data_IF_344922827687
#
_entry.id   IF_344922827687
#
_cell.length_a   1.000
_cell.length_b   1.000
_cell.length_c   1.000
_cell.angle_alpha   90.00
_cell.angle_beta   90.00
_cell.angle_gamma   90.00
#
_symmetry.space_group_name_H-M   'P 1'
#
loop_
_entity.id
_entity.type
_entity.pdbx_description
1 polymer ?
#
# COMPACT_ATOMS: atom_id res chain seq x y z
N UNK A 1 -11.93 4.97 -27.60
CA UNK A 1 -11.38 5.82 -26.71
C UNK A 1 -12.38 6.53 -25.56
N UNK A 2 -13.71 7.13 -25.91
CA UNK A 2 -13.91 7.70 -24.74
C UNK A 2 -14.18 7.14 -23.38
N UNK A 3 -14.69 5.97 -23.10
CA UNK A 3 -14.86 5.16 -22.63
C UNK A 3 -13.12 4.98 -21.19
N UNK A 4 -12.54 4.80 -22.12
CA UNK A 4 -11.21 4.50 -21.83
C UNK A 4 -10.60 5.68 -21.30
N UNK A 5 -10.76 7.18 -21.56
CA UNK A 5 -10.41 8.48 -21.02
C UNK A 5 -11.30 8.74 -19.83
N UNK A 6 -12.57 8.57 -20.02
CA UNK A 6 -13.73 8.50 -18.73
C UNK A 6 -12.42 7.71 -17.86
N UNK A 7 -12.76 6.29 -17.99
CA UNK A 7 -12.71 5.52 -16.86
C UNK A 7 -10.66 5.65 -16.15
N UNK A 8 -9.99 6.48 -16.92
CA UNK A 8 -8.43 6.57 -16.44
C UNK A 8 -9.07 8.07 -15.83
N UNK A 9 -9.70 8.88 -16.52
CA UNK A 9 -9.70 10.27 -15.46
C UNK A 9 -11.00 10.33 -14.08
N UNK A 10 -11.63 8.85 -14.19
CA UNK A 10 -12.58 8.56 -12.87
C UNK A 10 -11.11 8.09 -11.72
N UNK A 11 -9.87 7.09 -12.06
CA UNK A 11 -8.93 6.91 -11.40
C UNK A 11 -8.15 7.87 -11.07
N UNK A 12 -7.70 8.85 -12.09
CA UNK A 12 -6.75 10.24 -11.38
C UNK A 12 -7.53 10.94 -10.41
N UNK A 13 -8.96 11.24 -10.77
CA UNK A 13 -9.69 11.98 -9.79
C UNK A 13 -9.98 11.05 -8.23
N UNK A 14 -10.23 10.09 -8.25
CA UNK A 14 -9.81 9.08 -7.00
C UNK A 14 -8.72 9.27 -6.25
N UNK A 15 -7.89 9.28 -7.70
CA UNK A 15 -6.09 9.11 -6.84
C UNK A 15 -5.85 10.91 -6.14
N UNK A 16 -6.03 11.52 -7.07
CA UNK A 16 -6.25 13.09 -6.74
C UNK A 16 -6.72 13.12 -5.28
N UNK A 17 -8.12 12.75 -5.26
CA UNK A 17 -8.87 12.98 -3.91
C UNK A 17 -8.26 12.49 -2.93
N UNK A 18 -7.75 10.88 -2.74
CA UNK A 18 -7.32 10.39 -1.73
C UNK A 18 -6.13 11.60 -1.35
N UNK A 19 -5.43 11.89 -2.18
CA UNK A 19 -3.85 12.34 -1.58
C UNK A 19 -4.29 13.71 -1.31
N UNK A 20 -5.15 14.63 -1.57
CA UNK A 20 -5.26 15.71 -1.26
C UNK A 20 -6.39 15.53 0.10
N UNK A 21 -6.91 14.14 -0.08
CA UNK A 21 -7.94 14.68 1.62
C UNK A 21 -6.92 14.81 3.08
N UNK A 22 -5.95 14.12 3.46
CA UNK A 22 -5.53 15.22 4.67
C UNK A 22 -5.33 16.59 4.84
N UNK A 23 -5.03 17.14 3.53
CA UNK A 23 -4.57 18.60 3.80
C UNK A 23 -6.22 19.27 3.48
N UNK A 24 -7.18 18.60 2.60
CA UNK A 24 -8.64 19.53 2.09
C UNK A 24 -9.12 19.12 3.93
N UNK A 25 -9.20 18.26 4.91
CA UNK A 25 -10.01 18.03 5.99
C UNK A 25 -9.45 18.37 7.34
N UNK A 26 -8.37 19.08 6.89
CA UNK A 26 -7.24 19.45 7.76
C UNK A 26 -7.87 20.83 8.47
N UNK A 27 -8.15 21.47 9.79
CA UNK A 27 -8.48 22.94 9.41
C UNK A 27 -7.09 23.90 9.66
N UNK A 28 -7.08 24.96 9.00
CA UNK A 28 -6.15 26.05 8.98
C UNK A 28 -5.04 25.59 7.44
N UNK A 29 -5.54 25.12 6.77
CA UNK A 29 -4.21 25.11 5.57
C UNK A 29 -3.84 25.36 4.88
N UNK A 30 -3.27 26.95 5.38
CA UNK A 30 -2.57 27.81 4.82
C UNK A 30 -0.83 27.58 4.78
N UNK A 31 -0.63 26.03 5.62
CA UNK A 31 0.72 25.75 5.95
C UNK A 31 1.55 25.23 4.55
N UNK A 32 2.76 25.15 4.36
CA UNK A 32 3.06 24.84 3.50
C UNK A 32 3.74 23.46 2.84
N UNK A 33 3.80 22.43 4.29
CA UNK A 33 3.02 21.46 3.67
C UNK A 33 1.97 20.45 3.54
N UNK A 34 0.81 21.62 3.66
CA UNK A 34 -0.51 21.42 2.82
C UNK A 34 -0.71 21.74 1.80
N UNK A 35 0.14 22.31 1.36
CA UNK A 35 0.03 23.26 -0.18
C UNK A 35 1.13 22.03 -0.79
N UNK A 36 2.09 21.29 -0.53
CA UNK A 36 3.21 20.77 -1.19
C UNK A 36 2.30 18.93 -1.32
N UNK A 37 1.41 18.54 -0.88
CA UNK A 37 0.75 17.39 -0.39
C UNK A 37 -0.98 18.10 -1.68
N UNK A 38 -1.17 19.08 -1.77
CA UNK A 38 -2.05 19.14 -2.94
C UNK A 38 -1.33 19.53 -3.71
N UNK A 39 -0.04 19.81 -3.98
CA UNK A 39 0.72 19.74 -5.35
C UNK A 39 0.88 18.35 -6.04
N UNK A 40 1.29 17.20 -5.19
CA UNK A 40 1.36 15.93 -5.19
C UNK A 40 0.35 15.41 -5.64
N UNK A 41 -1.07 15.91 -5.32
CA UNK A 41 -1.98 15.27 -5.90
C UNK A 41 -2.41 15.24 -6.95
N UNK A 42 -2.01 16.48 -7.70
CA UNK A 42 -2.04 17.06 -8.86
C UNK A 42 -0.94 15.93 -9.96
N UNK A 43 0.01 15.78 -9.54
CA UNK A 43 0.88 14.91 -9.64
C UNK A 43 0.45 13.59 -9.69
N UNK A 44 -0.17 12.89 -8.75
CA UNK A 44 -0.21 11.68 -8.53
C UNK A 44 -1.76 11.50 -8.97
N UNK A 45 -2.53 12.25 -9.50
CA UNK A 45 -3.58 12.06 -10.72
C UNK A 45 -3.11 12.45 -12.19
N UNK A 46 -1.88 13.10 -12.51
CA UNK A 46 -1.80 12.98 -13.94
C UNK A 46 -0.82 11.75 -14.17
N UNK A 47 0.09 11.51 -13.39
CA UNK A 47 0.81 9.56 -13.45
C UNK A 47 -0.46 8.81 -13.67
N UNK A 48 -1.41 9.12 -13.12
CA UNK A 48 -3.28 7.60 -13.04
C UNK A 48 -3.64 7.76 -14.27
N UNK A 49 -3.57 8.96 -14.39
CA UNK A 49 -4.33 9.13 -16.07
C UNK A 49 -3.73 8.90 -17.10
N UNK A 50 -2.43 8.99 -16.90
CA UNK A 50 -1.12 8.64 -18.57
C UNK A 50 -1.51 7.40 -18.16
N UNK A 51 -0.92 6.54 -17.37
CA UNK A 51 -0.73 5.02 -16.92
C UNK A 51 -1.94 4.33 -17.27
N UNK A 52 -3.26 5.00 -16.83
CA UNK A 52 -4.72 4.33 -17.67
C UNK A 52 -5.17 4.68 -19.03
N UNK A 53 -4.73 5.86 -19.44
CA UNK A 53 -5.03 6.09 -21.10
C UNK A 53 -3.96 5.55 -21.69
N UNK A 54 -2.83 5.08 -21.52
CA UNK A 54 -1.87 4.69 -22.35
C UNK A 54 -1.98 3.19 -22.58
N UNK A 55 -1.83 2.80 -24.27
CA UNK A 55 -1.80 1.68 -24.50
C UNK A 55 -0.66 0.32 -23.86
N UNK A 56 0.57 0.92 -23.79
CA UNK A 56 1.56 0.17 -22.98
C UNK A 56 1.75 0.89 -21.14
N UNK A 57 1.93 -0.12 -20.27
CA UNK A 57 1.94 0.49 -19.23
C UNK A 57 3.63 0.53 -19.28
N UNK A 58 3.64 1.33 -17.54
CA UNK A 58 4.87 1.98 -17.62
C UNK A 58 5.05 1.85 -15.91
N UNK A 59 4.31 1.63 -14.99
CA UNK A 59 4.88 1.70 -13.49
C UNK A 59 3.79 0.87 -12.79
N UNK A 60 2.68 1.24 -13.34
CA UNK A 60 1.55 0.51 -12.23
C UNK A 60 1.12 -1.45 -12.76
N UNK A 61 2.01 -1.94 -11.98
CA UNK A 61 1.80 -2.99 -11.35
C UNK A 61 0.17 -3.67 -11.39
N UNK A 62 -0.43 -4.96 -12.08
CA UNK A 62 -1.32 -5.65 -12.08
C UNK A 62 -2.24 -4.59 -12.58
N UNK A 63 -2.53 -3.58 -13.49
CA UNK A 63 -3.56 -2.32 -13.92
C UNK A 63 -3.98 -3.26 -14.51
N UNK A 64 -4.72 -4.07 -14.96
CA UNK A 64 -5.56 -5.32 -16.16
C UNK A 64 -5.57 -6.54 -14.94
N UNK A 65 -5.70 -6.55 -13.76
CA UNK A 65 -5.87 -7.69 -12.97
C UNK A 65 -6.40 -7.29 -11.97
N UNK A 66 -7.82 -6.83 -11.79
CA UNK A 66 -8.65 -6.52 -10.39
C UNK A 66 -9.21 -7.97 -9.36
N UNK A 67 -8.99 -7.80 -8.18
CA UNK A 67 -9.50 -6.99 -7.50
C UNK A 67 -7.97 -6.45 -7.04
N UNK A 68 -7.01 -6.67 -6.87
CA UNK A 68 -5.40 -6.28 -6.75
C UNK A 68 -5.14 -4.62 -6.62
N UNK A 69 -5.09 -4.03 -7.69
CA UNK A 69 -5.04 -2.49 -7.33
C UNK A 69 -6.42 -1.48 -6.63
N UNK A 70 -7.67 -2.25 -7.01
CA UNK A 70 -8.70 -1.74 -5.94
C UNK A 70 -8.62 -2.21 -4.45
N UNK A 71 -8.29 -3.12 -4.06
CA UNK A 71 -7.83 -3.63 -2.69
C UNK A 71 -6.29 -2.45 -2.22
N UNK A 72 -5.76 -2.32 -3.05
CA UNK A 72 -4.37 -1.26 -2.29
C UNK A 72 -5.22 0.25 -2.20
N UNK A 73 -5.86 0.64 -3.38
CA UNK A 73 -6.72 1.82 -3.06
C UNK A 73 -7.50 1.86 -2.06
N UNK A 74 -8.56 0.75 -1.45
CA UNK A 74 -9.19 1.18 -0.33
C UNK A 74 -8.29 1.06 0.58
N UNK A 75 -7.39 0.26 0.92
CA UNK A 75 -6.90 0.15 2.43
C UNK A 75 -5.98 1.63 2.32
N UNK A 76 -5.77 2.34 1.00
CA UNK A 76 -4.79 3.48 1.30
C UNK A 76 -6.01 4.40 1.56
N UNK A 77 -6.97 4.71 1.28
CA UNK A 77 -8.12 5.61 1.29
C UNK A 77 -8.66 5.36 2.99
N UNK A 78 -8.75 3.63 3.72
CA UNK A 78 -9.46 3.79 4.69
C UNK A 78 -8.09 4.06 5.95
N UNK A 79 -6.92 3.88 5.53
CA UNK A 79 -5.89 4.30 6.65
C UNK A 79 -5.60 5.45 6.26
N UNK A 80 -5.24 6.56 5.08
CA UNK A 80 -5.40 8.19 5.39
C UNK A 80 -6.82 8.36 5.85
N UNK A 81 -7.84 7.89 5.61
CA UNK A 81 -9.08 8.70 6.55
C UNK A 81 -8.91 8.69 8.01
N UNK A 82 -8.85 6.98 8.22
CA UNK A 82 -8.77 6.92 9.83
C UNK A 82 -7.24 8.07 10.45
N UNK A 83 -6.32 7.99 9.77
CA UNK A 83 -5.13 8.89 10.75
C UNK A 83 -5.79 10.37 10.14
N UNK A 84 -6.13 11.09 9.33
CA UNK A 84 -6.81 12.08 8.95
C UNK A 84 -7.81 12.36 10.36
N UNK A 85 -8.91 11.44 10.44
CA UNK A 85 -9.62 11.77 11.54
C UNK A 85 -9.07 11.97 13.32
N UNK A 86 -8.34 11.15 13.27
CA UNK A 86 -7.29 11.25 14.74
C UNK A 86 -6.73 12.26 14.72
N UNK A 87 -5.84 12.95 13.93
CA UNK A 87 -5.13 14.01 13.47
C UNK A 87 -5.83 14.97 13.62
N UNK A 88 -7.03 15.29 12.83
CA UNK A 88 -7.55 16.45 13.23
C UNK A 88 -8.58 16.78 14.21
N UNK A 89 -9.17 15.27 15.40
CA UNK A 89 -9.79 15.28 16.16
C UNK A 89 -8.85 15.87 17.64
N UNK A 90 -7.70 16.46 17.21
CA UNK A 90 -6.87 16.85 18.24
C UNK A 90 -7.27 18.60 18.04
N UNK A 91 -7.67 19.19 17.16
CA UNK A 91 -8.04 20.70 16.50
C UNK A 91 -9.25 21.09 16.84
N UNK A 92 -10.00 19.98 16.11
CA UNK A 92 -11.36 20.48 15.93
C UNK A 92 -12.42 19.00 16.10
N UNK A 93 -12.67 18.86 17.43
CA UNK A 93 -13.02 17.53 18.02
C UNK A 93 -14.34 17.23 17.37
N UNK A 94 -14.66 15.65 17.32
CA UNK A 94 -16.03 15.76 16.44
C UNK A 94 -16.37 13.93 16.68
N UNK A 95 -17.60 13.82 17.49
CA UNK A 95 -17.91 12.58 17.58
C UNK A 95 -17.37 11.15 16.66
N UNK A 96 -17.04 11.45 15.35
CA UNK A 96 -16.92 10.27 14.44
C UNK A 96 -15.51 10.15 14.63
N UNK A 97 -14.47 11.69 15.55
CA UNK A 97 -13.43 11.86 15.17
C UNK A 97 -12.92 11.04 16.47
N UNK A 98 -13.69 11.38 17.74
CA UNK A 98 -13.34 11.16 18.73
C UNK A 98 -13.44 9.10 18.52
N UNK A 99 -14.88 8.97 17.96
CA UNK A 99 -14.69 7.33 17.84
C UNK A 99 -13.33 6.55 17.33
N UNK A 100 -12.63 7.48 16.27
CA UNK A 100 -11.74 6.80 15.75
C UNK A 100 -10.72 6.93 16.58
N UNK A 101 -10.46 7.55 17.29
CA UNK A 101 -9.40 8.20 17.80
C UNK A 101 -9.18 6.72 19.18
N UNK A 102 -10.60 6.93 19.72
CA UNK A 102 -10.63 5.69 21.06
C UNK A 102 -10.42 4.16 20.39
N UNK A 103 -10.82 4.26 19.21
CA UNK A 103 -10.48 2.85 18.82
C UNK A 103 -9.22 2.55 17.97
N UNK A 104 -8.33 4.04 18.05
CA UNK A 104 -6.77 3.75 17.89
C UNK A 104 -6.11 4.10 18.70
N UNK A 105 -6.25 4.08 19.89
CA UNK A 105 -5.75 4.29 21.28
C UNK A 105 -5.89 2.77 21.84
N UNK A 106 -6.83 2.16 21.53
CA UNK A 106 -7.27 0.63 21.80
C UNK A 106 -6.43 -0.16 21.49
N UNK A 107 -6.17 -0.30 20.49
CA UNK A 107 -5.60 -1.05 19.28
C UNK A 107 -4.12 -0.39 19.52
N UNK A 108 -3.52 0.31 19.16
CA UNK A 108 -2.53 0.73 19.89
C UNK A 108 -1.51 0.73 20.65
N UNK A 109 -2.57 0.36 21.94
CA UNK A 109 -2.05 -0.20 22.96
C UNK A 109 -1.95 -1.62 23.30
N UNK A 110 -2.97 -2.33 22.34
CA UNK A 110 -2.82 -3.75 22.51
C UNK A 110 -1.44 -4.21 21.38
N UNK A 111 -1.25 -3.56 20.55
CA UNK A 111 0.02 -3.87 19.73
C UNK A 111 0.88 -2.82 20.32
N UNK A 112 1.33 -2.51 20.82
CA UNK A 112 2.52 -1.62 21.80
C UNK A 112 2.83 -2.52 22.80
N UNK A 113 3.07 -3.80 22.27
CA UNK A 113 4.17 -5.25 23.12
C UNK A 113 5.62 -5.21 23.11
N UNK A 114 6.64 -5.44 23.68
CA UNK A 114 8.02 -5.48 23.12
C UNK A 114 8.35 -6.28 21.89
N UNK A 115 9.15 -5.27 21.23
CA UNK A 115 9.31 -5.81 19.80
C UNK A 115 8.66 -5.63 18.80
N UNK A 116 7.22 -5.47 19.10
CA UNK A 116 6.64 -4.63 17.91
C UNK A 116 6.71 -3.65 17.12
N UNK A 117 6.25 -3.79 15.66
CA UNK A 117 6.34 -2.61 15.21
C UNK A 117 5.87 -1.85 15.36
N UNK A 118 4.82 -1.44 16.00
CA UNK A 118 4.01 -0.39 16.96
C UNK A 118 4.97 0.06 17.93
N UNK A 119 5.85 -0.84 18.77
CA UNK A 119 6.76 -0.13 19.83
C UNK A 119 7.73 0.27 18.92
N UNK A 120 8.19 -0.14 17.92
CA UNK A 120 9.20 0.80 17.11
C UNK A 120 8.92 2.06 16.35
N UNK A 121 7.23 2.03 16.12
CA UNK A 121 7.16 2.97 15.47
C UNK A 121 7.15 4.12 16.43
N UNK A 122 6.31 4.24 17.58
CA UNK A 122 6.63 4.91 19.11
C UNK A 122 8.07 5.44 19.82
N UNK A 123 8.85 4.64 19.05
CA UNK A 123 10.54 5.02 19.99
C UNK A 123 10.82 6.28 18.48
N UNK A 124 10.11 6.91 17.40
CA UNK A 124 10.35 7.54 16.63
C UNK A 124 9.57 8.81 17.17
N UNK A 125 9.33 8.81 18.15
CA UNK A 125 8.83 10.59 19.41
C UNK A 125 10.04 11.07 19.39
N UNK A 126 10.49 12.10 19.44
CA UNK A 126 11.28 12.67 20.28
C UNK A 126 11.46 12.34 21.40
N UNK A 127 12.43 12.54 22.62
CA UNK A 127 12.54 12.34 23.98
C UNK A 127 11.89 13.42 24.71
N UNK A 128 11.70 14.89 23.84
CA UNK A 128 11.04 15.65 24.97
C UNK A 128 9.26 15.56 24.41
N UNK A 129 9.08 14.68 23.97
CA UNK A 129 7.70 14.86 23.52
C UNK A 129 6.41 14.10 24.67
N UNK A 130 5.99 15.09 24.78
CA UNK A 130 4.69 15.13 26.15
C UNK A 130 4.25 13.45 26.01
N UNK A 131 3.57 12.82 27.05
CA UNK A 131 2.47 11.82 27.13
C UNK A 131 1.59 11.66 26.04
N UNK A 132 0.92 13.34 25.83
CA UNK A 132 -0.18 13.24 24.75
C UNK A 132 0.50 13.03 22.95
N UNK A 133 1.44 13.39 23.14
CA UNK A 133 2.03 13.05 21.55
C UNK A 133 3.01 11.77 21.32
N UNK A 134 3.08 10.95 22.44
CA UNK A 134 3.39 9.85 22.23
C UNK A 134 2.01 9.16 22.32
N UNK A 135 0.66 9.23 23.26
CA UNK A 135 -0.11 8.30 22.46
C UNK A 135 -0.70 8.76 21.41
N UNK A 136 -0.85 9.86 20.51
CA UNK A 136 -1.41 9.94 19.44
C UNK A 136 -0.28 9.43 18.19
N UNK A 137 1.07 9.40 19.02
CA UNK A 137 1.69 8.42 17.79
C UNK A 137 1.44 6.86 18.16
N UNK A 138 0.82 6.77 18.83
CA UNK A 138 0.59 5.15 19.28
C UNK A 138 -0.35 4.72 18.78
N UNK A 139 -1.38 5.83 18.75
CA UNK A 139 -2.79 5.36 18.16
C UNK A 139 -2.71 5.46 16.98
N UNK A 140 -2.21 6.26 15.52
CA UNK A 140 -1.54 6.45 14.37
C UNK A 140 -1.18 4.74 13.82
N UNK A 141 0.10 4.87 14.61
CA UNK A 141 0.69 3.47 14.16
C UNK A 141 -0.36 2.34 14.81
N UNK A 142 -0.87 2.06 15.23
CA UNK A 142 -1.87 1.42 15.84
C UNK A 142 -3.25 0.94 15.00
N UNK A 143 -3.36 2.15 14.28
CA UNK A 143 -4.92 2.35 13.37
C UNK A 143 -4.17 2.07 12.02
N UNK A 144 -3.01 2.32 11.74
CA UNK A 144 -1.66 2.19 10.02
C UNK A 144 -2.03 0.48 9.91
N UNK A 145 -1.12 0.34 11.27
CA UNK A 145 -0.66 -1.38 11.04
C UNK A 145 -1.91 -2.30 11.14
N UNK A 146 -2.55 -1.99 12.07
CA UNK A 146 -4.16 -2.95 11.89
C UNK A 146 -4.25 -2.81 10.48
N UNK A 147 -4.76 -1.86 9.95
CA UNK A 147 -5.45 -1.74 8.99
C UNK A 147 -4.61 -2.28 7.66
N UNK A 148 -3.51 -2.54 7.53
CA UNK A 148 -2.73 -3.14 6.57
C UNK A 148 -2.76 -4.59 6.68
N UNK A 149 -3.04 -4.94 8.16
CA UNK A 149 -3.20 -6.57 8.35
C UNK A 149 -4.29 -7.32 8.10
N UNK A 150 -5.84 -5.90 8.10
CA UNK A 150 -6.93 -6.39 7.70
C UNK A 150 -6.87 -6.71 6.22
N UNK A 151 -6.36 -5.53 5.88
CA UNK A 151 -6.11 -5.76 4.08
C UNK A 151 -5.44 -6.73 3.21
N UNK A 152 -4.34 -7.62 4.29
CA UNK A 152 -3.33 -8.54 4.14
C UNK A 152 -4.72 -10.06 4.21
N UNK A 153 -5.18 -9.78 5.30
CA UNK A 153 -6.80 -11.07 5.93
C UNK A 153 -7.58 -10.89 4.94
N UNK A 154 -8.12 -9.92 4.03
CA UNK A 154 -8.86 -9.75 3.14
C UNK A 154 -8.52 -10.57 1.59
N UNK A 155 -6.92 -9.76 1.44
CA UNK A 155 -6.66 -9.93 -0.32
C UNK A 155 -6.52 -11.70 -0.07
N UNK A 156 -5.86 -12.43 0.61
CA UNK A 156 -5.19 -13.76 0.35
C UNK A 156 -6.18 -14.27 -0.16
N UNK A 157 -7.55 -14.62 1.00
CA UNK A 157 -8.99 -15.28 0.53
C UNK A 157 -9.31 -14.75 -0.41
N UNK A 158 -9.26 -13.74 -0.90
CA UNK A 158 -10.39 -13.05 -2.01
C UNK A 158 -9.49 -13.52 -3.17
N UNK A 159 -8.34 -13.58 -3.43
CA UNK A 159 -7.40 -14.34 -4.32
C UNK A 159 -7.96 -15.51 -4.75
N UNK A 160 -7.79 -16.22 -3.76
CA UNK A 160 -8.38 -17.37 -3.89
C UNK A 160 -10.29 -17.80 -4.22
N UNK A 161 -10.88 -17.01 -3.74
CA UNK A 161 -12.22 -17.48 -4.27
C UNK A 161 -12.27 -16.83 -5.24
N UNK A 162 -11.96 -16.21 -5.87
CA UNK A 162 -12.58 -15.41 -7.36
C UNK A 162 -11.40 -16.06 -8.13
N UNK A 163 -10.59 -17.10 -7.89
CA UNK A 163 -9.77 -17.81 -8.82
C UNK A 163 -8.90 -16.55 -10.01
N UNK A 164 -9.35 -15.88 -9.02
CA UNK A 164 -7.43 -14.88 -9.40
C UNK A 164 -6.86 -15.12 -10.24
N UNK A 165 -6.05 -14.79 -11.48
CA UNK A 165 -6.66 -14.04 -12.18
C UNK A 165 -7.68 -14.24 -13.31
N UNK A 166 -7.68 -16.13 -13.58
CA UNK A 166 -8.27 -16.55 -14.43
C UNK A 166 -9.55 -16.00 -14.79
N UNK A 167 -10.39 -15.92 -13.51
CA UNK A 167 -11.92 -15.64 -13.76
C UNK A 167 -12.51 -14.48 -15.04
N UNK A 168 -11.86 -13.39 -15.45
CA UNK A 168 -12.53 -12.78 -16.47
C UNK A 168 -11.54 -12.63 -17.63
N UNK A 169 -10.65 -12.58 -17.44
CA UNK A 169 -9.60 -12.27 -19.04
C UNK A 169 -8.39 -13.41 -18.39
N UNK A 170 -7.41 -13.52 -19.73
CA UNK A 170 -5.97 -14.74 -19.44
C UNK A 170 -4.99 -13.47 -18.92
N UNK A 171 -3.97 -13.71 -18.22
CA UNK A 171 -3.03 -13.02 -17.33
C UNK A 171 -2.36 -12.54 -18.43
N UNK A 172 -2.35 -11.06 -18.93
CA UNK A 172 -1.04 -10.79 -19.91
C UNK A 172 0.18 -10.33 -18.86
N UNK A 173 1.11 -10.97 -19.02
CA UNK A 173 1.88 -10.42 -18.24
C UNK A 173 2.58 -9.15 -18.26
N UNK A 174 3.13 -9.06 -19.65
CA UNK A 174 3.92 -7.80 -20.24
C UNK A 174 2.50 -6.72 -19.75
N UNK A 175 1.62 -6.44 -19.55
CA UNK A 175 0.80 -5.31 -19.34
C UNK A 175 0.62 -5.33 -17.74
N UNK A 176 0.66 -6.35 -16.79
CA UNK A 176 0.58 -6.51 -15.63
C UNK A 176 1.87 -6.58 -14.62
N UNK A 177 3.09 -6.80 -15.30
CA UNK A 177 4.56 -6.76 -15.29
C UNK A 177 5.48 -6.23 -16.08
N UNK A 178 5.45 -4.85 -16.00
CA UNK A 178 5.96 -3.80 -17.30
C UNK A 178 7.71 -3.60 -16.90
N UNK A 179 7.46 -3.60 -15.65
CA UNK A 179 8.88 -3.67 -15.34
C UNK A 179 9.88 -5.18 -15.30
N UNK A 180 8.54 -6.00 -15.36
CA UNK A 180 9.74 -7.55 -15.61
C UNK A 180 9.87 -7.55 -17.47
N UNK A 181 10.93 -7.97 -17.51
CA UNK A 181 11.82 -8.73 -18.97
C UNK A 181 10.99 -10.49 -18.76
N UNK A 182 10.47 -10.49 -19.04
CA UNK A 182 10.05 -11.81 -19.51
C UNK A 182 11.64 -12.58 -20.68
N UNK A 183 11.98 -11.92 -21.29
CA UNK A 183 13.10 -12.18 -22.53
C UNK A 183 14.28 -12.40 -22.22
N UNK A 184 14.60 -11.53 -21.14
CA UNK A 184 16.22 -11.63 -20.15
C UNK A 184 16.91 -12.94 -19.72
N UNK A 185 16.31 -14.06 -20.73
CA UNK A 185 17.24 -15.44 -20.80
C UNK A 185 17.17 -16.04 -19.36
N UNK A 186 16.59 -17.37 -19.15
CA UNK A 186 16.85 -17.87 -17.73
C UNK A 186 15.18 -18.10 -17.60
N UNK A 187 15.15 -19.51 -16.91
CA UNK A 187 13.59 -19.79 -16.12
C UNK A 187 12.74 -18.65 -15.37
N UNK A 188 11.57 -18.08 -16.30
CA UNK A 188 10.60 -17.13 -15.71
C UNK A 188 10.23 -17.35 -14.32
N UNK A 189 9.48 -18.55 -14.21
CA UNK A 189 9.26 -19.41 -12.81
C UNK A 189 10.08 -18.60 -11.76
N UNK A 190 11.09 -19.06 -11.86
CA UNK A 190 12.43 -19.52 -10.81
C UNK A 190 12.75 -18.06 -10.37
N UNK A 191 12.60 -17.07 -11.65
CA UNK A 191 12.80 -15.49 -11.18
C UNK A 191 11.80 -15.35 -10.68
N UNK A 192 10.46 -15.46 -11.08
CA UNK A 192 8.80 -14.72 -10.22
C UNK A 192 9.19 -15.01 -9.11
N UNK A 193 9.37 -16.50 -8.18
CA UNK A 193 9.32 -17.12 -7.40
C UNK A 193 10.03 -16.41 -6.26
N UNK A 194 11.41 -16.50 -7.29
CA UNK A 194 12.80 -15.50 -6.04
C UNK A 194 11.82 -13.86 -6.03
N UNK A 195 11.58 -13.46 -6.54
CA UNK A 195 10.81 -11.70 -6.46
C UNK A 195 9.67 -12.40 -5.75
N UNK A 196 8.84 -12.79 -5.93
CA UNK A 196 7.85 -12.96 -4.84
C UNK A 196 8.08 -13.48 -3.34
N UNK A 197 9.44 -14.15 -2.66
CA UNK A 197 9.87 -14.31 -1.94
C UNK A 197 10.49 -13.13 -1.11
N UNK A 198 11.23 -12.28 -2.13
CA UNK A 198 11.62 -11.39 -1.74
C UNK A 198 10.55 -10.31 -1.56
N UNK A 199 10.00 -9.83 -2.29
CA UNK A 199 8.70 -8.76 -1.52
C UNK A 199 8.18 -9.64 -0.27
N UNK A 200 7.66 -10.63 -0.16
CA UNK A 200 7.20 -11.10 1.24
C UNK A 200 7.92 -10.90 1.64
N UNK A 201 9.25 -11.53 2.42
CA UNK A 201 10.43 -11.37 3.66
C UNK A 201 10.34 -9.69 3.72
N UNK A 202 10.83 -8.97 2.95
CA UNK A 202 10.92 -7.61 2.78
C UNK A 202 9.70 -6.89 3.22
N UNK A 203 8.48 -6.60 3.09
CA UNK A 203 7.21 -6.75 3.16
C UNK A 203 7.28 -6.78 4.64
N UNK A 204 7.54 -8.03 5.19
CA UNK A 204 7.65 -8.59 6.70
C UNK A 204 8.41 -8.01 7.05
N UNK A 205 9.72 -7.51 7.09
CA UNK A 205 10.71 -6.72 7.70
C UNK A 205 10.41 -5.13 7.61
N UNK A 206 9.74 -4.86 6.69
CA UNK A 206 9.73 -3.12 6.66
C UNK A 206 9.33 -2.65 7.59
N UNK A 207 8.41 -3.12 8.42
CA UNK A 207 7.55 -2.37 9.58
C UNK A 207 8.81 -1.99 10.51
N UNK A 208 9.75 -3.17 10.97
CA UNK A 208 10.76 -3.10 11.78
C UNK A 208 12.22 -1.83 11.17
N UNK A 209 12.14 -2.30 9.87
CA UNK A 209 13.51 -1.75 9.53
C UNK A 209 13.26 -0.15 9.50
N UNK A 210 11.98 0.45 8.64
CA UNK A 210 11.67 1.81 8.54
C UNK A 210 11.80 2.29 9.80
N UNK A 211 11.30 1.83 11.13
CA UNK A 211 11.21 3.05 12.15
C UNK A 211 12.98 2.88 12.57
N UNK A 212 13.25 1.84 12.48
CA UNK A 212 14.93 2.07 12.86
C UNK A 212 15.65 2.50 12.06
N UNK A 213 15.89 2.45 10.85
CA UNK A 213 16.49 3.71 9.61
C UNK A 213 16.28 5.40 10.08
N UNK A 214 15.16 5.30 10.08
CA UNK A 214 14.81 6.71 10.93
C UNK A 214 15.15 7.17 12.06
N UNK A 215 15.41 6.51 13.24
CA UNK A 215 15.53 6.83 13.87
C UNK A 215 17.45 6.78 14.17
N UNK A 216 18.08 6.02 13.18
CA UNK A 216 19.57 6.40 12.86
C UNK A 216 19.99 7.59 12.38
N UNK A 217 18.84 7.66 11.11
CA UNK A 217 18.97 9.06 10.84
C UNK A 217 18.55 9.97 11.19
N UNK A 218 17.69 10.40 12.04
CA UNK A 218 18.02 11.21 13.52
C UNK A 218 18.98 11.62 14.15
N UNK A 219 19.55 10.54 14.33
CA UNK A 219 21.14 10.87 15.62
C UNK A 219 22.13 11.21 14.54
N UNK A 220 21.98 11.67 13.25
CA UNK A 220 22.53 12.41 12.20
C UNK A 220 22.02 13.21 11.85
N UNK A 221 21.05 14.11 12.51
CA UNK A 221 20.38 15.64 12.56
C UNK A 221 19.62 14.91 11.19
N UNK A 222 19.13 14.56 10.50
CA UNK A 222 18.57 14.22 9.30
C UNK A 222 16.67 13.47 10.14
N UNK A 223 16.32 14.46 11.08
CA UNK A 223 14.92 14.16 11.42
C UNK A 223 13.88 14.52 10.64
N UNK A 224 12.67 13.85 10.89
CA UNK A 224 11.50 14.30 10.34
C UNK A 224 10.64 15.16 11.02
N UNK A 225 10.08 15.69 10.61
CA UNK A 225 8.86 17.08 11.63
C UNK A 225 7.77 16.42 11.88
N UNK A 226 7.95 15.45 12.61
CA UNK A 226 6.58 14.74 13.11
C UNK A 226 5.62 15.11 13.62
N UNK A 227 5.91 16.31 14.41
CA UNK A 227 4.93 17.91 14.75
C UNK A 227 4.33 18.40 13.63
N UNK A 228 4.46 18.46 12.51
CA UNK A 228 3.53 18.45 11.29
C UNK A 228 2.86 17.61 11.06
N UNK A 229 1.63 18.01 11.19
CA UNK A 229 0.19 16.76 11.31
C UNK A 229 0.07 16.52 10.12
N UNK A 230 0.49 16.83 8.86
CA UNK A 230 0.56 16.54 7.27
C UNK A 230 1.40 15.08 6.68
N UNK A 231 2.74 15.26 7.56
CA UNK A 231 4.38 14.59 7.67
C UNK A 231 3.78 13.66 8.37
N UNK A 232 3.23 13.67 9.79
CA UNK A 232 2.97 12.55 10.60
C UNK A 232 1.99 11.85 10.28
N UNK A 233 0.58 12.09 9.20
CA UNK A 233 -0.28 11.37 8.65
C UNK A 233 0.88 10.22 7.32
N UNK A 234 1.08 10.60 6.51
CA UNK A 234 1.95 10.36 5.60
C UNK A 234 2.62 9.76 6.04
N UNK A 235 3.57 10.02 6.54
CA UNK A 235 4.77 8.98 7.39
C UNK A 235 4.16 7.53 8.08
N UNK A 236 3.63 7.75 8.68
CA UNK A 236 3.05 6.65 9.64
C UNK A 236 1.86 5.47 8.21
N UNK A 237 1.08 6.44 6.88
CA UNK A 237 0.59 5.59 5.97
C UNK A 237 1.89 5.28 5.11
N UNK A 238 2.69 6.08 4.84
CA UNK A 238 3.63 4.87 4.30
C UNK A 238 4.61 3.96 5.31
N UNK A 239 4.32 3.84 6.46
CA UNK A 239 5.21 2.88 7.02
C UNK A 239 4.54 1.64 7.23
N UNK A 240 2.74 1.64 7.35
CA UNK A 240 2.19 0.29 6.85
C UNK A 240 2.13 -0.03 5.63
N UNK A 241 1.43 1.03 4.24
CA UNK A 241 1.16 0.83 3.06
C UNK A 241 2.07 0.29 2.38
N UNK A 242 3.57 0.46 2.74
CA UNK A 242 4.37 -0.10 1.77
C UNK A 242 4.96 -1.55 1.82
N UNK A 243 4.93 -1.98 3.02
CA UNK A 243 5.13 -3.72 3.53
C UNK A 243 3.60 -4.43 3.24
N UNK A 244 2.81 -3.95 3.55
CA UNK A 244 1.43 -4.59 3.24
C UNK A 244 1.61 -4.33 1.34
N UNK A 245 1.69 -3.72 0.94
CA UNK A 245 1.85 -3.76 -0.97
C UNK A 245 2.85 -4.55 -1.28
N UNK A 246 4.08 -4.87 -0.87
CA UNK A 246 4.84 -5.59 -1.17
C UNK A 246 4.43 -7.08 -0.63
N UNK A 247 3.84 -7.58 0.33
CA UNK A 247 4.03 -8.68 0.62
C UNK A 247 2.02 -9.16 -0.43
N UNK A 248 1.05 -8.73 -0.25
CA UNK A 248 0.27 -8.61 -1.50
C UNK A 248 1.25 -9.08 -3.19
N UNK A 249 2.11 -8.09 -3.50
CA UNK A 249 2.84 -8.19 -4.58
C UNK A 249 3.39 -9.76 -4.30
N UNK A 250 4.18 -9.70 -3.19
CA UNK A 250 4.51 -11.25 -3.40
C UNK A 250 3.73 -12.30 -3.58
N UNK A 251 3.00 -12.33 -2.40
CA UNK A 251 1.79 -13.44 -3.01
C UNK A 251 1.18 -13.02 -4.29
N UNK A 252 0.76 -12.35 -4.96
CA UNK A 252 0.27 -11.74 -6.28
C UNK A 252 1.48 -12.73 -7.71
N UNK A 253 2.64 -12.74 -7.24
CA UNK A 253 3.71 -13.15 -8.15
C UNK A 253 3.61 -14.83 -7.75
N UNK A 254 3.46 -14.67 -6.71
CA UNK A 254 2.99 -16.58 -6.01
C UNK A 254 2.27 -17.41 -7.00
N UNK A 255 0.86 -16.72 -7.10
CA UNK A 255 0.10 -16.87 -7.93
C UNK A 255 0.10 -17.32 -9.24
N UNK A 256 0.73 -15.97 -9.58
CA UNK A 256 1.09 -15.99 -11.23
C UNK A 256 1.88 -17.52 -11.61
N UNK A 257 2.93 -17.68 -10.52
CA UNK A 257 3.91 -18.74 -10.83
C UNK A 257 3.18 -20.00 -10.97
N UNK A 258 1.89 -20.18 -9.96
CA UNK A 258 1.47 -21.51 -9.99
C UNK A 258 0.79 -21.82 -11.19
N UNK A 259 0.04 -21.08 -11.54
CA UNK A 259 -0.78 -20.95 -13.02
C UNK A 259 -0.19 -21.25 -14.31
N UNK A 260 1.34 -20.41 -14.10
CA UNK A 260 2.25 -20.75 -15.00
C UNK A 260 2.59 -22.72 -15.33
N UNK A 261 3.00 -22.92 -14.07
CA UNK A 261 2.69 -24.08 -13.85
C UNK A 261 2.13 -25.22 -14.31
N UNK A 262 0.72 -24.55 -13.66
CA UNK A 262 -0.40 -25.80 -14.37
C UNK A 262 -0.52 -25.54 -15.73
N UNK A 263 -0.36 -24.40 -16.24
CA UNK A 263 -0.60 -24.43 -17.97
C UNK A 263 0.42 -25.52 -18.42
N UNK A 264 1.64 -24.86 -18.11
CA UNK A 264 2.82 -26.24 -18.85
C UNK A 264 2.56 -27.28 -18.47
N UNK A 265 2.36 -27.69 -17.20
CA UNK A 265 1.66 -29.28 -17.02
C UNK A 265 0.61 -29.50 -17.99
N UNK A 266 -0.52 -29.02 -18.16
CA UNK A 266 -1.30 -29.31 -19.28
C UNK A 266 -1.00 -29.63 -20.71
N UNK A 267 -0.50 -28.56 -20.95
CA UNK A 267 0.34 -28.45 -21.85
C UNK A 267 1.12 -30.09 -22.70
N UNK A 268 1.80 -30.23 -21.76
CA UNK A 268 2.81 -31.69 -21.88
C UNK A 268 1.87 -32.83 -21.67
N UNK A 269 0.56 -32.89 -20.77
CA UNK A 269 0.01 -33.93 -21.00
C UNK A 269 -0.89 -33.75 -22.40
N UNK A 270 -1.39 -32.72 -22.98
CA UNK A 270 -1.97 -32.29 -24.71
C UNK A 270 -1.13 -33.25 -25.09
N UNK A 271 0.37 -33.16 -25.70
CA UNK A 271 1.31 -32.97 -26.53
C UNK A 271 1.42 -34.66 -26.48
N UNK A 272 1.55 -35.54 -25.31
CA UNK A 272 2.13 -36.71 -24.77
C UNK A 272 0.47 -37.44 -25.27
N UNK A 273 -0.83 -37.44 -25.14
CA UNK A 273 -1.89 -37.97 -26.13
C UNK A 273 -1.84 -37.62 -27.61
N UNK A 274 -1.20 -36.50 -28.32
CA UNK A 274 -1.18 -36.90 -29.59
C UNK A 274 0.17 -37.14 -30.35
N UNK A 275 0.91 -37.82 -29.50
CA UNK A 275 2.10 -38.15 -29.74
C UNK A 275 1.67 -40.33 -29.63
N UNK A 276 0.69 -40.67 -28.78
CA UNK A 276 0.08 -41.85 -28.06
C UNK A 276 -0.95 -42.41 -29.40
N UNK A 277 -1.05 -40.76 -30.00
CA UNK A 277 -2.64 -41.70 -31.12
C UNK A 277 -2.18 -41.67 -32.44
#
# INVERSE_FOLDING_TARGET
MIARVFSAGLRALLMAWIVAMPALLMPGSSDAAASLFLFGAIIAAALTFVEYFGSSPTFIEFRDAPPFNRIRYAALLTMLLFLTLVVRDTVAPTELGGIVTTLGTDLGRALDFPFSPVRLAVLLAPETADTGETALLRALAGLAYITGLVTLGIFVPLIRIMRWPIRKQAFNVWINLPLFDPTAGGDVIYRLKRDANFNVALGFLLPFLIPAALEVMGSFGFGLPLDDPHTLIWVMTAWAFLPTSLIMRGIALWRVVDLIEEKRRRTYAQSDIFQSA
#
